data_IF_484749884737
#
_entry.id   IF_484749884737
#
_cell.length_a   1.000
_cell.length_b   1.000
_cell.length_c   1.000
_cell.angle_alpha   90.00
_cell.angle_beta   90.00
_cell.angle_gamma   90.00
#
_symmetry.space_group_name_H-M   'P 1'
#
loop_
_entity.id
_entity.type
_entity.pdbx_description
1 polymer ?
#
# COMPACT_ATOMS: atom_id res chain seq x y z
N UNK A 1 -28.86 13.09 23.17
CA UNK A 1 -27.76 13.24 23.88
C UNK A 1 -26.63 13.47 23.04
N UNK A 2 -26.23 14.53 22.71
CA UNK A 2 -24.48 14.74 21.48
C UNK A 2 -24.03 15.30 22.63
N UNK A 3 -23.22 13.76 21.81
CA UNK A 3 -21.40 13.82 22.62
C UNK A 3 -20.63 14.85 22.33
N UNK A 4 -20.09 16.14 23.15
CA UNK A 4 -19.63 16.93 22.93
C UNK A 4 -17.85 15.87 22.74
N UNK A 5 -17.31 15.91 22.04
CA UNK A 5 -15.82 15.87 21.66
C UNK A 5 -15.20 16.92 22.08
N UNK A 6 -14.90 16.65 23.36
CA UNK A 6 -13.43 17.33 23.85
C UNK A 6 -12.63 17.89 22.89
N UNK A 7 -12.33 19.38 22.35
CA UNK A 7 -11.27 19.36 21.60
C UNK A 7 -10.37 19.47 22.51
N UNK A 8 -9.39 18.21 21.95
CA UNK A 8 -8.05 18.02 22.48
C UNK A 8 -7.06 19.29 21.87
N UNK A 9 -6.13 19.72 22.81
CA UNK A 9 -5.21 20.79 22.19
C UNK A 9 -3.66 19.90 22.46
N UNK A 10 -2.88 20.26 21.16
CA UNK A 10 -1.94 20.12 20.72
C UNK A 10 -0.88 20.81 20.82
N UNK A 11 0.44 20.55 21.00
CA UNK A 11 1.60 21.44 21.00
C UNK A 11 2.32 21.75 19.62
N UNK A 12 1.19 20.81 18.91
CA UNK A 12 1.98 21.72 17.17
C UNK A 12 0.58 21.08 16.48
N UNK A 13 0.53 21.90 15.30
CA UNK A 13 -0.93 21.36 14.44
C UNK A 13 -0.65 19.86 14.35
N UNK A 14 -2.19 18.81 13.89
CA UNK A 14 -1.80 17.38 13.89
C UNK A 14 -1.88 17.45 12.25
N UNK A 15 -1.28 16.50 11.81
CA UNK A 15 -0.78 15.87 10.75
C UNK A 15 -2.73 16.21 9.92
N UNK A 16 -2.67 16.17 8.63
CA UNK A 16 -3.78 15.86 7.91
C UNK A 16 -4.45 14.38 7.39
N UNK A 17 -5.57 14.08 7.27
CA UNK A 17 -5.80 12.75 7.49
C UNK A 17 -5.27 12.59 5.62
N UNK A 18 -4.43 11.17 5.82
CA UNK A 18 -3.99 10.83 4.21
C UNK A 18 -5.14 10.11 4.35
N UNK A 19 -5.59 10.48 2.87
CA UNK A 19 -6.76 9.96 1.99
C UNK A 19 -6.40 9.65 0.39
N UNK A 20 -7.64 8.61 -0.28
CA UNK A 20 -7.19 8.16 -1.27
C UNK A 20 -8.44 8.83 -2.08
N UNK A 21 -8.37 9.39 -3.47
CA UNK A 21 -9.57 9.68 -4.24
C UNK A 21 -10.11 8.41 -4.59
N UNK A 22 -11.56 8.42 -4.80
CA UNK A 22 -12.63 7.68 -5.33
C UNK A 22 -13.34 7.94 -6.51
N UNK A 23 -12.69 6.81 -7.39
CA UNK A 23 -13.42 7.34 -8.93
C UNK A 23 -14.75 7.13 -8.74
N UNK A 24 -15.15 8.66 -9.51
CA UNK A 24 -17.22 8.83 -9.24
C UNK A 24 -17.67 9.67 -8.02
N UNK A 25 -16.75 9.72 -7.23
CA UNK A 25 -17.06 10.44 -6.05
C UNK A 25 -16.65 11.50 -5.49
N UNK A 26 -16.91 12.55 -4.86
CA UNK A 26 -16.15 13.91 -4.50
C UNK A 26 -16.01 13.21 -2.57
N UNK A 27 -16.22 11.74 -2.38
CA UNK A 27 -15.81 11.39 -1.32
C UNK A 27 -14.19 10.90 -1.16
N UNK A 28 -13.57 10.78 -0.07
CA UNK A 28 -12.61 10.55 -0.24
C UNK A 28 -12.41 9.17 0.92
N UNK A 29 -11.23 7.78 0.61
CA UNK A 29 -11.03 7.08 1.31
C UNK A 29 -9.83 7.31 2.20
N UNK A 30 -9.77 7.30 3.85
CA UNK A 30 -9.66 7.93 5.09
C UNK A 30 -8.53 6.80 4.99
N UNK A 31 -6.73 6.56 4.64
CA UNK A 31 -6.14 5.81 4.86
C UNK A 31 -5.71 5.73 6.26
N UNK A 32 -5.93 4.71 7.21
CA UNK A 32 -4.95 4.39 8.50
C UNK A 32 -3.93 3.73 8.86
N UNK A 33 -3.11 2.88 7.81
CA UNK A 33 -2.25 1.76 7.70
C UNK A 33 -2.45 1.59 6.27
N UNK A 34 -0.95 0.93 5.61
CA UNK A 34 -0.67 0.23 4.51
C UNK A 34 -0.10 -0.79 4.64
N UNK A 35 -0.33 -2.05 4.84
CA UNK A 35 0.68 -3.20 4.57
C UNK A 35 0.96 -3.44 3.49
N UNK A 36 1.93 -4.05 3.06
CA UNK A 36 2.31 -4.47 1.46
C UNK A 36 2.73 -6.20 1.64
N UNK A 37 2.29 -6.80 0.62
CA UNK A 37 2.74 -8.56 0.65
C UNK A 37 3.69 -8.17 -0.48
N UNK A 38 5.03 -8.75 0.14
CA UNK A 38 6.22 -9.23 -0.09
C UNK A 38 6.45 -10.61 -0.80
N UNK A 39 6.68 -10.23 -2.92
CA UNK A 39 6.70 -11.44 -3.43
C UNK A 39 5.48 -12.44 -3.38
N UNK A 40 4.32 -11.32 -3.37
CA UNK A 40 2.73 -12.11 -3.78
C UNK A 40 2.46 -12.85 -5.20
N UNK A 41 3.12 -12.35 -6.21
CA UNK A 41 2.86 -12.59 -7.72
C UNK A 41 3.94 -13.94 -7.95
N UNK A 42 2.78 -15.16 -8.19
CA UNK A 42 4.01 -15.70 -8.65
C UNK A 42 5.09 -16.78 -9.07
N UNK A 43 4.97 -15.50 -10.48
CA UNK A 43 6.13 -15.13 -11.41
C UNK A 43 7.31 -14.84 -10.37
N UNK A 44 7.09 -13.30 -10.07
CA UNK A 44 7.93 -12.80 -9.26
C UNK A 44 8.83 -13.54 -7.83
N UNK A 45 7.98 -14.11 -7.37
CA UNK A 45 8.36 -14.96 -6.54
C UNK A 45 9.40 -15.84 -6.91
N UNK A 46 9.09 -17.00 -7.96
CA UNK A 46 9.92 -17.91 -9.16
C UNK A 46 11.27 -16.99 -8.71
N UNK A 47 11.59 -15.78 -9.76
CA UNK A 47 12.57 -15.13 -10.46
C UNK A 47 13.01 -14.62 -9.29
N UNK A 48 12.45 -14.20 -7.79
CA UNK A 48 13.78 -14.46 -6.48
C UNK A 48 13.86 -15.33 -5.98
N UNK A 49 13.51 -16.31 -6.69
CA UNK A 49 14.47 -17.60 -5.85
C UNK A 49 13.40 -17.75 -4.81
N UNK A 50 12.24 -17.87 -4.40
CA UNK A 50 11.25 -17.99 -3.55
C UNK A 50 10.26 -19.24 -4.40
N UNK A 51 9.67 -20.06 -3.22
CA UNK A 51 8.53 -20.83 -3.47
C UNK A 51 7.27 -20.28 -3.08
N UNK A 52 6.48 -19.68 -3.50
CA UNK A 52 4.91 -19.61 -2.76
C UNK A 52 4.16 -20.38 -2.05
N UNK A 53 4.47 -21.69 -2.87
CA UNK A 53 3.72 -23.49 -2.38
C UNK A 53 4.56 -23.27 -1.12
N UNK A 54 5.29 -23.12 -0.52
CA UNK A 54 5.82 -23.60 0.61
C UNK A 54 6.36 -22.63 1.40
N UNK A 55 6.61 -21.37 1.02
CA UNK A 55 6.57 -19.93 1.91
C UNK A 55 5.66 -19.36 2.16
N UNK A 56 4.96 -19.06 3.34
CA UNK A 56 4.26 -18.37 3.76
C UNK A 56 4.20 -16.68 3.08
N UNK A 57 3.27 -16.02 2.93
CA UNK A 57 3.02 -14.70 2.71
C UNK A 57 4.11 -14.12 3.59
N UNK A 58 4.63 -12.94 3.59
CA UNK A 58 5.01 -11.98 4.56
C UNK A 58 4.97 -10.47 4.37
N UNK A 59 4.52 -9.87 5.56
CA UNK A 59 4.71 -7.94 5.20
C UNK A 59 5.34 -7.34 5.06
N UNK A 60 5.52 -6.16 5.07
CA UNK A 60 6.31 -4.77 5.44
C UNK A 60 5.48 -3.84 5.13
N UNK A 61 5.95 -2.58 6.02
CA UNK A 61 4.99 -1.59 5.89
C UNK A 61 5.08 -0.16 4.74
N UNK A 62 4.38 0.63 4.82
CA UNK A 62 4.82 1.80 4.52
C UNK A 62 3.93 3.11 5.46
N UNK A 63 4.77 3.97 5.68
CA UNK A 63 3.98 4.92 6.33
C UNK A 63 2.31 5.86 5.62
N UNK A 64 1.77 5.77 5.90
CA UNK A 64 0.52 6.07 5.69
C UNK A 64 0.92 7.42 4.40
N UNK A 65 1.60 8.10 5.11
CA UNK A 65 1.90 9.25 4.30
C UNK A 65 2.79 9.46 3.43
N UNK A 66 3.39 8.46 3.40
CA UNK A 66 4.13 7.66 2.03
C UNK A 66 3.11 7.83 0.72
N UNK A 67 1.79 7.84 1.06
CA UNK A 67 1.10 7.69 -0.24
C UNK A 67 0.54 8.86 -0.73
N UNK A 68 0.50 9.48 -1.91
CA UNK A 68 0.57 10.50 -3.22
C UNK A 68 -0.10 10.07 -4.10
N UNK A 69 -0.56 11.22 -5.11
CA UNK A 69 -1.45 11.08 -5.74
C UNK A 69 -0.28 10.79 -7.14
N UNK A 70 -0.62 9.85 -7.94
CA UNK A 70 -0.01 9.52 -9.13
C UNK A 70 0.61 10.17 -9.89
N UNK A 71 -0.90 11.38 -10.02
CA UNK A 71 -0.55 12.44 -11.29
C UNK A 71 0.16 13.58 -10.16
N UNK A 72 0.96 13.16 -9.28
CA UNK A 72 1.76 14.73 -9.06
C UNK A 72 3.51 14.43 -9.44
N UNK A 73 3.68 13.47 -10.09
CA UNK A 73 4.91 12.85 -10.35
C UNK A 73 5.54 12.58 -8.70
N UNK A 74 6.69 11.46 -9.14
CA UNK A 74 7.49 11.18 -7.70
C UNK A 74 9.37 11.86 -8.23
N UNK A 75 9.17 12.65 -7.26
CA UNK A 75 10.59 13.12 -7.28
C UNK A 75 11.78 12.03 -7.25
N UNK A 76 12.79 11.97 -7.71
CA UNK A 76 13.63 11.09 -7.20
C UNK A 76 14.44 10.87 -5.53
N UNK A 77 14.39 10.02 -5.19
CA UNK A 77 14.47 10.40 -3.37
C UNK A 77 16.20 10.46 -3.65
N UNK A 78 16.04 10.81 -2.15
CA UNK A 78 18.01 11.42 -2.21
C UNK A 78 18.53 9.30 -1.35
N UNK A 79 19.74 9.82 -0.90
CA UNK A 79 20.60 8.61 -0.63
C UNK A 79 20.30 7.07 -1.57
N UNK A 80 19.92 6.91 -2.63
CA UNK A 80 19.56 6.04 -4.07
C UNK A 80 20.04 6.49 -5.12
N UNK A 81 20.96 5.20 -5.51
CA UNK A 81 21.17 5.67 -6.97
C UNK A 81 20.59 4.65 -8.00
N UNK A 82 19.76 3.59 -7.18
CA UNK A 82 18.86 2.40 -7.90
C UNK A 82 17.53 2.44 -7.47
N UNK A 83 16.49 3.52 -8.01
CA UNK A 83 15.24 3.56 -7.72
C UNK A 83 14.40 2.62 -8.82
N UNK A 84 13.60 1.62 -8.26
CA UNK A 84 12.78 0.38 -9.14
C UNK A 84 11.49 1.19 -8.38
N UNK A 85 10.49 1.09 -9.66
CA UNK A 85 8.99 1.18 -9.00
C UNK A 85 7.92 -0.61 -9.26
N UNK A 86 7.75 -0.89 -8.72
CA UNK A 86 7.01 -2.15 -8.60
C UNK A 86 5.21 -2.01 -8.90
N UNK A 87 4.76 -2.19 -9.76
CA UNK A 87 3.39 -2.01 -10.03
C UNK A 87 2.28 -3.01 -9.26
N UNK A 88 1.58 -2.30 -8.21
CA UNK A 88 0.66 -3.13 -7.05
C UNK A 88 -0.79 -3.01 -7.64
N UNK A 89 -1.75 -4.01 -7.27
CA UNK A 89 -2.96 -3.97 -6.77
C UNK A 89 -2.98 -3.38 -5.56
N UNK A 90 -3.72 -2.17 -5.21
CA UNK A 90 -3.77 -1.53 -4.36
C UNK A 90 -5.57 -2.28 -3.64
N UNK A 91 -5.49 -2.94 -2.34
CA UNK A 91 -7.03 -3.15 -1.93
C UNK A 91 -7.61 -2.26 -0.69
N UNK A 92 -8.64 -1.74 -0.78
CA UNK A 92 -8.95 -0.60 -0.03
C UNK A 92 -10.31 -1.06 1.35
N UNK A 93 -9.55 -1.62 2.48
CA UNK A 93 -10.27 -2.33 3.44
C UNK A 93 -11.48 -1.34 4.59
N UNK A 94 -12.69 -1.60 4.55
CA UNK A 94 -13.44 -1.02 4.98
C UNK A 94 -13.82 -1.83 6.49
N UNK A 95 -13.68 -2.47 6.62
CA UNK A 95 -13.45 -3.50 8.00
C UNK A 95 -12.33 -4.33 8.10
N UNK A 96 -11.85 -4.48 9.24
CA UNK A 96 -10.66 -5.37 9.86
C UNK A 96 -11.94 -6.71 10.81
N UNK A 97 -10.81 -7.34 11.38
CA UNK A 97 -11.56 -8.40 12.08
C UNK A 97 -10.23 -8.87 12.68
N UNK A 98 -10.39 -10.12 13.93
CA UNK A 98 -9.34 -11.39 14.37
C UNK A 98 -9.68 -12.53 13.75
N UNK A 99 -8.92 -13.54 13.40
CA UNK A 99 -9.42 -14.57 12.53
C UNK A 99 -10.81 -14.66 11.68
N UNK A 100 -10.42 -13.88 11.07
CA UNK A 100 -11.52 -13.85 9.74
C UNK A 100 -11.20 -14.87 8.85
N UNK A 101 -12.47 -15.65 8.76
CA UNK A 101 -12.41 -16.58 7.75
C UNK A 101 -12.05 -16.18 6.62
N UNK A 102 -11.36 -17.29 5.68
CA UNK A 102 -10.92 -16.72 4.22
C UNK A 102 -11.92 -16.82 3.40
N UNK A 103 -13.48 -17.23 3.31
CA UNK A 103 -14.56 -17.13 2.82
C UNK A 103 -15.35 -15.89 3.25
N UNK A 104 -14.80 -15.22 4.12
CA UNK A 104 -15.46 -13.85 4.33
C UNK A 104 -14.70 -13.05 4.03
N UNK A 105 -13.38 -12.75 3.63
CA UNK A 105 -12.48 -11.84 3.58
C UNK A 105 -12.50 -10.89 2.39
N UNK A 106 -13.23 -11.31 1.48
CA UNK A 106 -14.03 -10.27 0.25
C UNK A 106 -14.85 -9.38 0.93
N UNK A 107 -15.83 -10.11 1.88
CA UNK A 107 -16.65 -8.65 2.14
C UNK A 107 -15.95 -7.44 3.14
N UNK A 108 -14.73 -7.76 3.36
CA UNK A 108 -14.31 -6.20 3.71
C UNK A 108 -13.54 -5.62 3.11
N UNK A 109 -13.73 -6.15 1.72
CA UNK A 109 -12.70 -4.65 0.95
C UNK A 109 -14.17 -4.02 0.32
N UNK A 110 -13.72 -2.74 0.19
CA UNK A 110 -14.19 -1.43 -0.44
C UNK A 110 -14.03 -1.38 -1.58
N UNK A 111 -12.88 -1.61 -2.21
CA UNK A 111 -12.57 -0.68 -3.44
C UNK A 111 -11.36 -1.66 -3.83
N UNK A 112 -10.76 -1.58 -5.07
CA UNK A 112 -9.40 -1.90 -5.58
C UNK A 112 -8.82 -0.60 -6.24
N UNK A 113 -7.64 -0.38 -6.34
CA UNK A 113 -6.82 0.53 -7.01
C UNK A 113 -5.77 0.30 -7.48
N UNK A 114 -5.09 0.72 -8.62
CA UNK A 114 -3.48 0.59 -8.55
C UNK A 114 -2.84 1.46 -8.15
N UNK A 115 -1.40 0.86 -7.06
CA UNK A 115 -0.03 1.84 -7.04
C UNK A 115 0.81 1.20 -7.59
N UNK A 116 2.05 2.18 -7.34
CA UNK A 116 3.34 1.27 -7.22
C UNK A 116 4.23 1.61 -5.56
N UNK A 117 4.83 0.40 -5.72
CA UNK A 117 5.41 0.37 -4.14
C UNK A 117 7.21 0.44 -4.84
N UNK A 118 7.37 1.87 -4.89
CA UNK A 118 8.82 2.46 -4.90
C UNK A 118 9.75 2.11 -3.80
N UNK A 119 10.75 1.60 -4.53
CA UNK A 119 11.79 0.81 -3.74
C UNK A 119 13.41 1.40 -4.27
N UNK A 120 13.98 1.95 -3.16
CA UNK A 120 15.80 2.08 -3.09
C UNK A 120 16.21 0.56 -3.17
N UNK A 121 16.32 0.27 -4.68
CA UNK A 121 16.96 -1.45 -4.75
C UNK A 121 18.39 -1.78 -3.89
N UNK A 122 19.51 -0.57 -4.25
CA UNK A 122 20.98 -0.60 -3.51
C UNK A 122 20.25 -1.22 -2.06
N UNK A 123 19.81 -0.11 -1.42
CA UNK A 123 19.62 0.00 0.28
C UNK A 123 18.29 -1.59 0.54
N UNK A 124 17.86 -2.27 -0.86
CA UNK A 124 17.08 -3.27 -0.02
C UNK A 124 17.91 -4.52 -0.63
N UNK A 125 18.96 -4.60 -1.44
CA UNK A 125 19.46 -5.48 -1.67
C UNK A 125 20.72 -5.64 -0.18
N UNK A 126 21.31 -4.51 0.29
CA UNK A 126 22.27 -4.32 1.51
C UNK A 126 21.42 -5.06 2.58
N UNK A 127 20.45 -4.51 2.65
CA UNK A 127 19.53 -4.86 3.78
C UNK A 127 19.18 -6.63 4.39
N UNK A 128 19.09 -7.05 2.69
CA UNK A 128 18.75 -8.25 2.77
C UNK A 128 20.30 -9.09 2.80
N UNK A 129 21.28 -8.93 2.14
CA UNK A 129 22.48 -9.13 2.53
C UNK A 129 22.85 -9.14 3.94
N UNK A 130 22.61 -8.15 4.68
CA UNK A 130 22.46 -8.42 6.40
C UNK A 130 21.91 -8.50 6.98
N UNK A 131 20.80 -9.06 6.92
CA UNK A 131 19.15 -9.80 7.64
C UNK A 131 18.97 -8.29 8.11
N UNK A 132 18.60 -7.38 7.81
CA UNK A 132 17.99 -5.96 8.44
C UNK A 132 16.64 -6.03 7.91
N UNK A 133 15.62 -5.31 8.45
CA UNK A 133 14.54 -4.74 8.04
C UNK A 133 14.83 -4.05 7.00
N UNK A 134 13.64 -3.95 6.10
CA UNK A 134 13.45 -3.33 4.32
C UNK A 134 13.13 -1.64 4.49
N UNK A 135 12.84 -0.99 6.19
CA UNK A 135 12.32 0.31 6.30
C UNK A 135 12.85 1.31 5.66
N UNK A 136 14.19 1.41 5.56
CA UNK A 136 14.90 2.02 4.78
C UNK A 136 14.91 2.08 3.11
N UNK A 137 14.51 1.60 2.75
CA UNK A 137 14.18 0.77 1.16
C UNK A 137 12.96 0.91 0.96
N UNK A 138 11.96 1.21 1.68
CA UNK A 138 10.48 0.73 1.38
C UNK A 138 9.67 1.74 1.74
N UNK A 139 9.94 2.36 2.92
CA UNK A 139 9.53 3.21 3.79
C UNK A 139 9.84 4.92 3.99
N UNK A 140 9.97 5.43 2.45
CA UNK A 140 10.31 6.60 2.51
C UNK A 140 9.09 7.85 1.52
N UNK A 141 9.43 8.85 2.13
CA UNK A 141 8.25 9.97 1.66
C UNK A 141 8.00 9.71 -0.14
N UNK A 142 6.60 9.99 -0.29
CA UNK A 142 6.38 9.79 -1.38
C UNK A 142 6.49 8.08 -2.10
N UNK A 143 6.89 7.61 -1.53
CA UNK A 143 7.01 5.96 -1.83
C UNK A 143 6.07 4.89 -2.50
N UNK A 144 4.34 5.80 -2.93
CA UNK A 144 3.45 4.90 -2.74
C UNK A 144 2.54 6.18 -3.37
N UNK A 145 2.97 6.08 -4.69
CA UNK A 145 2.37 6.98 -5.23
C UNK A 145 0.75 5.87 -5.79
N UNK A 146 -0.65 6.41 -5.49
CA UNK A 146 -2.04 5.44 -5.73
C UNK A 146 -2.79 5.88 -6.98
N UNK A 147 -3.26 5.30 -7.87
CA UNK A 147 -4.54 6.20 -8.41
C UNK A 147 -5.91 6.03 -7.84
N UNK A 148 -6.63 6.49 -8.53
CA UNK A 148 -7.75 6.53 -7.26
C UNK A 148 -8.37 5.05 -7.17
N UNK A 149 -9.52 5.16 -6.47
CA UNK A 149 -10.38 3.44 -6.19
C UNK A 149 -11.14 3.03 -6.32
N UNK A 150 -11.60 2.50 -7.18
CA UNK A 150 -12.67 1.95 -7.58
C UNK A 150 -13.53 0.90 -6.81
N UNK A 151 -14.58 1.40 -6.37
CA UNK A 151 -15.41 0.74 -5.20
C UNK A 151 -16.12 -0.86 -6.11
N UNK A 152 -16.17 -1.44 -5.12
CA UNK A 152 -16.26 -2.73 -4.99
C UNK A 152 -18.08 -3.51 -5.96
N UNK A 153 -18.85 -2.33 -5.60
CA UNK A 153 -20.08 -1.98 -5.75
C UNK A 153 -20.17 -2.01 -7.43
N UNK A 154 -18.77 -1.05 -7.87
CA UNK A 154 -19.12 -0.91 -8.91
C UNK A 154 -18.50 -1.86 -10.42
N UNK A 155 -17.18 -2.36 -9.47
CA UNK A 155 -16.24 -3.27 -10.33
C UNK A 155 -16.32 -4.31 -10.23
N UNK A 156 -16.93 -4.75 -8.71
CA UNK A 156 -16.75 -6.08 -9.00
C UNK A 156 -15.63 -6.39 -7.93
N UNK A 157 -15.62 -7.88 -7.71
CA UNK A 157 -14.05 -8.23 -6.91
C UNK A 157 -13.08 -8.37 -7.92
N UNK A 158 -11.69 -7.87 -7.92
CA UNK A 158 -10.86 -7.81 -9.23
C UNK A 158 -10.02 -9.73 -8.68
N UNK A 159 -10.49 -10.84 -8.84
CA UNK A 159 -10.27 -12.22 -8.55
C UNK A 159 -9.07 -12.74 -10.39
N UNK A 160 -9.34 -12.01 -11.32
CA UNK A 160 -8.26 -12.35 -12.26
C UNK A 160 -8.05 -10.79 -12.89
N UNK A 161 -6.65 -10.69 -13.57
CA UNK A 161 -6.49 -9.34 -14.24
C UNK A 161 -4.72 -9.55 -14.37
N UNK A 162 -4.67 -8.87 -15.25
CA UNK A 162 -2.89 -8.80 -15.71
C UNK A 162 -2.51 -7.21 -15.27
N UNK A 163 -1.40 -7.31 -14.91
CA UNK A 163 -0.65 -5.94 -14.26
C UNK A 163 0.03 -5.46 -14.87
N UNK A 164 0.55 -4.02 -15.70
CA UNK A 164 1.34 -4.13 -16.49
C UNK A 164 1.75 -2.41 -16.02
N UNK A 165 2.94 -2.67 -16.95
CA UNK A 165 3.55 -0.73 -16.54
C UNK A 165 4.19 -0.67 -18.38
N UNK A 166 4.08 0.82 -18.24
CA UNK A 166 4.53 0.89 -19.82
C UNK A 166 5.27 2.83 -19.79
#
# INVERSE_FOLDING_TARGET
>A
QESSAQSTDYVIDPPDVISMEIHGSDERFPVRRVFCLGRNYRAHAFESGDNPDVNPPFFFIKPRDAIVDSREGHPYPSVTEALRYEGELVVALKSGGTDIDPADALSHIYAYGVGLDMTRQDLQQEAQRLSRPWAISKSFDKSAPCGPLYPVETSGHAVTGRIWLS
#
